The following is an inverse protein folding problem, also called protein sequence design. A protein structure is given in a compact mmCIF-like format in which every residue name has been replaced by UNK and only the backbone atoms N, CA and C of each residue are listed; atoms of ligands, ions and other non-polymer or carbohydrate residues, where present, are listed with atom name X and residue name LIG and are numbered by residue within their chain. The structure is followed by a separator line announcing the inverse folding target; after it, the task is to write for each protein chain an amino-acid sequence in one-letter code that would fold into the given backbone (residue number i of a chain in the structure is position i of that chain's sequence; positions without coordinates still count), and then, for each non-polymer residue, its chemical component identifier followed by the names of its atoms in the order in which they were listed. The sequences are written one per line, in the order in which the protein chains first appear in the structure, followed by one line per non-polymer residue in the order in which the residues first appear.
data_IF_599325672363
#
_entry.id   IF_599325672363
#
_cell.length_a   1.000
_cell.length_b   1.000
_cell.length_c   1.000
_cell.angle_alpha   90.00
_cell.angle_beta   90.00
_cell.angle_gamma   90.00
#
_symmetry.space_group_name_H-M   'P 1'
#
loop_
_entity.id
_entity.type
_entity.pdbx_description
1 polymer ?
#
# COMPACT_ATOMS: atom_id res chain seq x y z
N UNK A 1 -37.88 1.99 -60.04
CA UNK A 1 -36.88 0.87 -59.67
C UNK A 1 -35.90 1.38 -58.56
N UNK A 2 -36.20 0.13 -57.55
CA UNK A 2 -34.87 -0.65 -56.71
C UNK A 2 -33.78 0.85 -55.89
N UNK A 3 -34.43 1.40 -54.98
CA UNK A 3 -34.09 0.18 -53.20
C UNK A 3 -33.36 1.22 -52.82
N UNK A 4 -33.48 1.75 -51.53
CA UNK A 4 -33.75 1.36 -50.24
C UNK A 4 -32.56 0.65 -49.47
N UNK A 5 -31.36 1.55 -48.73
CA UNK A 5 -31.33 1.42 -47.24
C UNK A 5 -30.65 2.10 -46.46
N UNK A 6 -31.43 3.04 -45.72
CA UNK A 6 -30.34 3.73 -44.34
C UNK A 6 -30.19 2.39 -43.26
N UNK A 7 -29.36 2.18 -43.21
CA UNK A 7 -29.21 1.43 -41.53
C UNK A 7 -28.76 2.42 -40.75
N UNK A 8 -30.76 2.11 -40.09
CA UNK A 8 -30.46 2.94 -38.45
C UNK A 8 -29.77 1.99 -37.87
N UNK A 9 -29.09 3.33 -37.12
CA UNK A 9 -27.70 2.89 -35.52
C UNK A 9 -28.90 2.58 -34.85
N UNK A 10 -28.86 1.09 -34.85
CA UNK A 10 -29.68 0.53 -33.18
C UNK A 10 -28.12 -0.60 -32.64
N UNK A 11 -27.53 0.18 -32.07
CA UNK A 11 -26.88 -0.83 -31.04
C UNK A 11 -26.76 -0.26 -29.78
N UNK A 12 -27.93 -0.28 -29.31
CA UNK A 12 -28.71 -0.20 -27.75
C UNK A 12 -28.84 -1.69 -27.39
N UNK A 13 -27.58 -2.55 -26.95
CA UNK A 13 -28.05 -3.49 -26.81
C UNK A 13 -27.16 -4.30 -26.44
N UNK A 14 -25.84 -3.72 -25.66
CA UNK A 14 -25.04 -4.98 -24.89
C UNK A 14 -24.70 -4.38 -23.68
N UNK A 15 -25.02 -3.49 -22.65
CA UNK A 15 -24.86 -2.91 -21.69
C UNK A 15 -25.97 -3.29 -20.43
N UNK A 16 -25.87 -4.80 -20.93
CA UNK A 16 -26.95 -5.08 -19.55
C UNK A 16 -26.32 -6.68 -19.21
N UNK A 17 -25.40 -7.03 -19.75
CA UNK A 17 -24.91 -8.44 -18.91
C UNK A 17 -23.36 -8.44 -17.88
N UNK A 18 -23.20 -7.30 -17.24
CA UNK A 18 -22.46 -6.76 -16.00
C UNK A 18 -23.25 -6.38 -15.14
N UNK A 19 -24.54 -6.85 -14.98
CA UNK A 19 -24.89 -6.75 -13.15
C UNK A 19 -23.89 -7.69 -12.43
N UNK A 20 -23.71 -6.90 -11.79
CA UNK A 20 -22.88 -7.64 -10.41
C UNK A 20 -23.32 -9.26 -10.48
N UNK A 21 -22.56 -10.16 -10.57
CA UNK A 21 -22.30 -11.71 -10.43
C UNK A 21 -21.99 -11.73 -8.44
N UNK A 22 -22.12 -11.31 -7.72
CA UNK A 22 -21.90 -11.44 -6.14
C UNK A 22 -21.40 -12.85 -6.30
N UNK A 23 -20.71 -13.65 -6.04
CA UNK A 23 -20.42 -15.08 -5.75
C UNK A 23 -21.40 -14.85 -4.55
N UNK A 24 -22.28 -15.46 -5.35
CA UNK A 24 -23.18 -16.43 -3.90
C UNK A 24 -22.39 -17.44 -3.88
N UNK A 25 -21.39 -17.10 -2.45
CA UNK A 25 -20.61 -18.76 -1.77
C UNK A 25 -22.05 -19.18 -1.65
N UNK A 26 -22.23 -20.72 -2.36
CA UNK A 26 -22.76 -21.77 -1.52
C UNK A 26 -22.96 -21.39 0.11
N UNK A 27 -23.72 -21.50 0.64
CA UNK A 27 -23.74 -21.69 1.97
C UNK A 27 -23.37 -23.35 2.22
N UNK A 28 -22.81 -23.83 1.47
CA UNK A 28 -22.11 -25.37 1.09
C UNK A 28 -21.08 -25.06 1.64
N UNK A 29 -20.27 -24.39 1.78
CA UNK A 29 -18.85 -24.12 2.03
C UNK A 29 -18.77 -23.89 3.50
N UNK A 30 -19.51 -22.95 4.19
CA UNK A 30 -19.74 -22.97 5.43
C UNK A 30 -20.02 -24.38 6.02
N UNK A 31 -21.04 -25.23 5.32
CA UNK A 31 -21.42 -26.51 6.19
C UNK A 31 -20.42 -27.72 6.03
N UNK A 32 -19.19 -27.58 5.22
CA UNK A 32 -18.10 -28.69 4.93
C UNK A 32 -17.23 -28.47 5.80
N UNK A 33 -16.95 -27.66 7.04
CA UNK A 33 -16.18 -27.70 8.17
C UNK A 33 -17.29 -27.62 9.61
N UNK A 34 -18.36 -27.51 9.60
CA UNK A 34 -19.14 -28.52 11.15
C UNK A 34 -18.48 -29.70 10.90
N UNK A 35 -17.18 -30.09 11.83
CA UNK A 35 -17.31 -31.07 12.51
C UNK A 35 -18.43 -31.49 13.28
N UNK A 36 -19.12 -32.58 12.98
CA UNK A 36 -20.74 -32.29 13.59
C UNK A 36 -19.94 -32.80 15.03
N UNK A 37 -20.08 -32.14 16.27
CA UNK A 37 -19.62 -32.26 17.51
C UNK A 37 -20.30 -33.25 17.99
N UNK A 38 -19.70 -34.31 18.80
CA UNK A 38 -19.83 -35.77 19.01
C UNK A 38 -21.28 -36.49 18.62
N UNK A 39 -20.62 -37.36 17.69
CA UNK A 39 -21.23 -38.64 17.43
C UNK A 39 -20.47 -39.09 18.50
N UNK A 40 -21.66 -39.92 19.43
CA UNK A 40 -21.41 -40.70 20.30
C UNK A 40 -20.54 -42.19 19.86
N UNK A 41 -19.57 -41.80 20.15
CA UNK A 41 -18.54 -43.32 19.78
C UNK A 41 -19.14 -44.05 20.95
N UNK A 42 -19.26 -45.44 20.73
CA UNK A 42 -19.91 -46.39 21.69
C UNK A 42 -18.86 -46.39 22.99
N UNK A 43 -19.20 -45.44 24.02
CA UNK A 43 -18.05 -45.59 25.29
C UNK A 43 -18.33 -46.99 25.52
N UNK A 44 -16.86 -47.94 25.43
CA UNK A 44 -16.75 -49.47 26.52
C UNK A 44 -18.13 -48.90 28.08
N UNK A 45 -18.98 -49.92 28.08
CA UNK A 45 -20.20 -49.80 28.79
C UNK A 45 -20.93 -48.94 29.04
N UNK A 46 -21.40 -48.68 27.48
CA UNK A 46 -22.71 -48.13 27.29
C UNK A 46 -23.85 -49.00 27.52
N UNK A 47 -23.92 -50.08 26.87
CA UNK A 47 -25.13 -50.84 27.05
C UNK A 47 -25.43 -51.41 28.87
N UNK A 48 -24.32 -51.26 29.59
CA UNK A 48 -24.59 -51.25 31.62
C UNK A 48 -24.80 -49.98 31.75
N UNK A 49 -24.51 -48.87 30.87
CA UNK A 49 -25.22 -47.63 31.76
C UNK A 49 -26.41 -47.27 31.29
N UNK A 50 -26.93 -47.77 29.84
CA UNK A 50 -28.32 -48.02 29.40
C UNK A 50 -28.86 -48.52 29.83
N UNK A 51 -28.88 -49.60 30.67
CA UNK A 51 -29.30 -51.02 31.52
C UNK A 51 -29.70 -50.30 32.84
N UNK A 52 -28.74 -49.85 33.36
CA UNK A 52 -28.58 -49.41 34.79
C UNK A 52 -29.54 -47.98 34.68
N UNK A 53 -29.41 -47.33 33.60
CA UNK A 53 -30.54 -45.84 33.73
C UNK A 53 -32.09 -46.45 33.54
N UNK A 54 -32.46 -47.59 32.47
CA UNK A 54 -33.70 -47.88 32.44
C UNK A 54 -33.76 -48.73 33.96
N UNK A 55 -33.56 -48.93 34.77
CA UNK A 55 -33.66 -50.01 35.90
C UNK A 55 -33.93 -48.66 37.03
N UNK A 56 -33.11 -47.74 36.96
CA UNK A 56 -32.72 -46.52 38.17
C UNK A 56 -34.27 -45.50 38.08
N UNK A 57 -34.79 -45.75 36.73
CA UNK A 57 -36.56 -45.26 36.48
C UNK A 57 -37.11 -45.63 37.17
N UNK A 58 -37.32 -47.76 37.23
CA UNK A 58 -38.23 -48.38 37.75
C UNK A 58 -37.72 -48.38 39.33
N UNK A 59 -36.71 -48.68 39.57
CA UNK A 59 -36.35 -49.40 40.54
C UNK A 59 -35.69 -48.32 41.68
N UNK A 60 -35.26 -46.71 41.30
CA UNK A 60 -34.90 -46.22 41.74
C UNK A 60 -32.71 -46.31 41.80
N UNK A 61 -31.99 -44.81 42.82
CA UNK A 61 -31.02 -45.64 42.82
C UNK A 61 -30.10 -46.63 43.29
N UNK A 62 -31.40 -47.39 44.32
CA UNK A 62 -30.89 -49.05 44.71
C UNK A 62 -30.72 -50.20 43.58
N UNK A 63 -31.80 -50.22 42.54
CA UNK A 63 -32.22 -51.05 42.29
C UNK A 63 -31.37 -51.82 41.32
N UNK A 64 -30.69 -50.87 40.79
CA UNK A 64 -29.01 -51.59 39.67
C UNK A 64 -28.25 -52.63 40.79
N UNK A 65 -28.02 -51.96 41.61
CA UNK A 65 -27.01 -52.43 42.78
C UNK A 65 -27.69 -53.42 43.48
N UNK A 66 -28.99 -53.63 43.78
CA UNK A 66 -29.59 -55.01 44.63
C UNK A 66 -29.70 -56.02 43.54
N UNK A 67 -29.61 -55.54 42.12
CA UNK A 67 -29.77 -56.70 40.67
C UNK A 67 -28.60 -57.10 40.59
N UNK A 68 -27.46 -56.29 40.65
CA UNK A 68 -25.72 -56.74 40.48
C UNK A 68 -25.49 -58.08 41.86
N UNK A 69 -26.18 -57.50 43.06
CA UNK A 69 -25.38 -58.00 44.31
C UNK A 69 -26.24 -59.49 44.48
N UNK A 70 -27.69 -59.10 43.43
CA UNK A 70 -28.65 -60.45 44.29
C UNK A 70 -27.74 -61.29 42.67
N UNK A 71 -27.69 -61.27 41.78
CA UNK A 71 -26.89 -61.92 40.50
C UNK A 71 -25.76 -62.64 41.16
N UNK A 72 -24.99 -61.75 41.14
CA UNK A 72 -23.67 -62.35 42.27
C UNK A 72 -23.80 -63.10 43.08
N UNK A 73 -24.68 -62.92 44.39
CA UNK A 73 -24.97 -63.93 45.38
C UNK A 73 -25.86 -65.53 44.89
N UNK A 74 -26.89 -65.28 43.83
CA UNK A 74 -27.33 -66.21 43.29
C UNK A 74 -26.33 -67.15 42.15
N UNK A 75 -25.42 -66.38 41.37
CA UNK A 75 -24.18 -67.53 41.10
C UNK A 75 -23.27 -68.07 41.61
N UNK A 76 -22.95 -67.71 42.97
CA UNK A 76 -22.24 -68.55 44.05
C UNK A 76 -23.09 -69.44 44.51
N UNK A 77 -24.50 -69.17 45.20
CA UNK A 77 -25.84 -69.89 45.62
C UNK A 77 -26.33 -70.80 45.04
N UNK A 78 -26.47 -70.92 43.76
CA UNK A 78 -26.00 -72.19 42.45
C UNK A 78 -24.64 -72.88 42.11
N UNK A 79 -24.05 -72.40 42.70
CA UNK A 79 -22.08 -72.93 41.84
C UNK A 79 -22.00 -72.78 40.82
N UNK A 80 -22.80 -72.14 39.89
CA UNK A 80 -22.09 -71.79 39.00
C UNK A 80 -20.92 -71.37 38.51
N UNK A 81 -20.94 -70.46 39.66
CA UNK A 81 -19.23 -70.18 40.07
C UNK A 81 -18.53 -70.75 41.47
N UNK A 82 -17.86 -71.69 41.12
CA UNK A 82 -17.24 -72.68 41.89
C UNK A 82 -15.86 -71.76 42.77
N UNK A 83 -15.51 -71.82 43.68
CA UNK A 83 -14.49 -71.42 44.06
C UNK A 83 -13.34 -71.95 44.34
N UNK A 84 -12.55 -72.33 43.15
CA UNK A 84 -11.63 -73.21 42.85
C UNK A 84 -10.28 -72.25 42.71
N UNK A 85 -9.14 -73.02 42.90
CA UNK A 85 -7.64 -72.31 42.41
C UNK A 85 -7.49 -71.57 41.19
N UNK A 86 -8.29 -71.76 40.50
CA UNK A 86 -8.76 -71.59 38.73
C UNK A 86 -9.19 -70.10 38.66
N UNK A 87 -9.73 -70.28 39.72
CA UNK A 87 -10.94 -68.51 39.85
C UNK A 87 -10.39 -67.90 40.89
N UNK A 88 -9.69 -68.26 41.59
CA UNK A 88 -8.44 -67.27 42.27
C UNK A 88 -7.50 -66.29 41.03
N UNK A 89 -7.07 -67.54 40.44
CA UNK A 89 -5.94 -67.03 39.46
C UNK A 89 -6.96 -66.32 38.62
N UNK A 90 -7.84 -66.66 38.11
CA UNK A 90 -8.99 -65.68 37.13
C UNK A 90 -8.96 -64.36 37.53
N UNK A 91 -9.67 -64.26 38.90
CA UNK A 91 -9.85 -62.67 39.64
C UNK A 91 -8.54 -62.02 39.59
N UNK A 92 -6.97 -62.20 39.92
CA UNK A 92 -5.83 -61.84 39.75
C UNK A 92 -5.77 -61.46 38.36
N UNK A 93 -5.65 -62.06 37.64
CA UNK A 93 -5.45 -61.86 35.88
C UNK A 93 -6.80 -60.76 35.73
N UNK A 94 -7.40 -60.92 35.75
CA UNK A 94 -8.86 -59.49 35.60
C UNK A 94 -8.57 -58.28 36.44
N UNK A 95 -7.47 -58.21 38.03
CA UNK A 95 -7.33 -57.27 38.37
C UNK A 95 -5.78 -56.48 37.62
N UNK A 96 -5.05 -56.95 36.86
CA UNK A 96 -3.72 -56.92 36.89
C UNK A 96 -3.99 -56.38 35.58
N UNK A 97 -5.30 -56.86 34.17
CA UNK A 97 -5.62 -56.58 33.54
C UNK A 97 -6.75 -54.64 33.20
N UNK A 98 -7.08 -54.60 34.92
CA UNK A 98 -8.02 -53.82 34.92
C UNK A 98 -7.34 -52.55 35.54
N UNK A 99 -5.57 -52.57 36.24
CA UNK A 99 -5.04 -52.04 36.68
C UNK A 99 -4.38 -51.07 35.42
N UNK A 100 -3.66 -52.11 34.46
CA UNK A 100 -3.31 -51.87 33.46
C UNK A 100 -4.07 -51.12 32.12
N UNK A 101 -5.04 -51.14 31.90
CA UNK A 101 -6.18 -50.53 31.87
C UNK A 101 -6.53 -48.88 31.90
N UNK A 102 -6.37 -48.72 33.23
CA UNK A 102 -6.71 -47.52 33.83
C UNK A 102 -5.41 -46.70 33.74
N UNK A 103 -4.20 -47.03 33.41
CA UNK A 103 -3.32 -46.56 33.22
C UNK A 103 -2.41 -46.39 31.30
N UNK A 104 -2.80 -46.95 31.06
CA UNK A 104 -3.01 -47.15 29.31
C UNK A 104 -4.37 -45.99 28.81
N UNK A 105 -5.13 -46.24 29.49
CA UNK A 105 -5.95 -45.46 28.58
C UNK A 105 -5.68 -43.92 28.37
N UNK A 106 -5.52 -42.84 29.73
CA UNK A 106 -5.11 -41.65 29.65
C UNK A 106 -4.12 -41.79 28.22
N UNK A 107 -2.40 -41.83 28.10
CA UNK A 107 -1.69 -41.86 27.09
C UNK A 107 -2.19 -41.91 25.67
N UNK A 108 -2.81 -42.97 25.93
CA UNK A 108 -3.43 -43.37 24.44
C UNK A 108 -4.42 -42.36 24.04
N UNK A 109 -5.13 -41.58 25.20
CA UNK A 109 -6.59 -40.67 24.59
C UNK A 109 -5.42 -39.49 24.03
N UNK A 110 -4.72 -38.78 25.06
CA UNK A 110 -4.00 -37.91 24.74
C UNK A 110 -3.01 -37.89 23.03
N UNK A 111 -2.16 -39.42 22.98
CA UNK A 111 -1.77 -39.44 21.64
C UNK A 111 -2.76 -38.95 20.50
N UNK A 112 -4.11 -40.04 20.53
CA UNK A 112 -5.07 -39.62 19.82
C UNK A 112 -5.37 -37.90 19.81
N UNK A 113 -5.78 -37.52 20.14
CA UNK A 113 -5.87 -35.94 20.67
C UNK A 113 -4.81 -35.24 20.10
N UNK A 114 -4.06 -35.58 20.22
CA UNK A 114 -2.44 -35.09 19.80
C UNK A 114 -2.88 -35.05 18.32
N UNK A 115 -3.15 -36.31 17.75
CA UNK A 115 -3.17 -36.52 16.40
C UNK A 115 -3.90 -36.02 15.56
N UNK A 116 -5.22 -35.93 16.21
CA UNK A 116 -6.46 -35.14 15.50
C UNK A 116 -6.10 -33.57 15.37
N UNK A 117 -5.30 -33.11 16.39
CA UNK A 117 -4.86 -31.58 16.29
C UNK A 117 -3.96 -31.16 15.24
N UNK A 118 -3.51 -32.03 15.33
CA UNK A 118 -2.32 -31.90 14.20
C UNK A 118 -2.85 -32.57 12.28
N UNK A 119 -3.81 -32.70 12.64
CA UNK A 119 -3.73 -33.01 11.63
C UNK A 119 -4.78 -31.75 10.95
N UNK A 120 -6.02 -31.54 11.88
CA UNK A 120 -6.56 -30.13 11.80
C UNK A 120 -5.90 -28.78 12.07
N UNK A 121 -4.65 -28.75 12.31
CA UNK A 121 -3.83 -27.66 12.21
C UNK A 121 -3.47 -27.59 10.45
N UNK A 122 -3.18 -28.65 10.58
CA UNK A 122 -2.34 -28.68 8.73
C UNK A 122 -3.45 -28.61 7.75
N UNK A 123 -4.23 -28.76 8.07
CA UNK A 123 -5.60 -28.55 6.93
C UNK A 123 -6.38 -26.75 7.47
N UNK A 124 -6.09 -26.16 8.43
CA UNK A 124 -6.29 -25.18 8.92
C UNK A 124 -5.06 -24.07 8.09
N UNK A 125 -3.75 -24.33 7.88
CA UNK A 125 -2.58 -23.89 7.64
C UNK A 125 -2.85 -23.92 6.15
N UNK A 126 -2.97 -24.96 5.71
CA UNK A 126 -3.18 -25.29 4.05
C UNK A 126 -4.39 -24.65 3.08
N UNK A 127 -5.43 -24.39 3.88
CA UNK A 127 -6.63 -23.39 4.17
C UNK A 127 -6.47 -22.04 3.97
N UNK A 128 -5.36 -21.52 5.08
CA UNK A 128 -5.01 -19.98 5.14
C UNK A 128 -3.65 -19.50 4.18
N UNK A 129 -3.08 -20.39 3.79
CA UNK A 129 -1.99 -20.06 2.90
C UNK A 129 -2.85 -20.12 1.33
N UNK A 130 -3.58 -21.16 1.00
CA UNK A 130 -4.52 -20.57 -0.11
C UNK A 130 -5.14 -19.25 -0.35
N UNK A 131 -6.25 -19.07 0.42
CA UNK A 131 -6.80 -18.01 0.62
C UNK A 131 -5.82 -16.01 0.91
N UNK A 132 -4.78 -16.88 1.26
CA UNK A 132 -3.36 -15.57 1.28
C UNK A 132 -2.82 -15.44 -0.24
N UNK A 133 -3.07 -16.85 -0.97
CA UNK A 133 -2.32 -16.71 -2.07
C UNK A 133 -3.62 -16.35 -3.03
N UNK A 134 -4.67 -16.31 -2.57
CA UNK A 134 -5.75 -15.69 -3.77
C UNK A 134 -6.01 -14.42 -3.54
N UNK A 135 -5.53 -13.90 -2.08
CA UNK A 135 -5.86 -12.35 -2.31
C UNK A 135 -4.42 -11.62 -2.46
N UNK A 136 -3.62 -12.29 -2.70
CA UNK A 136 -2.35 -11.39 -3.20
C UNK A 136 -2.40 -11.38 -4.75
N UNK A 137 -2.84 -12.39 -5.31
CA UNK A 137 -3.30 -12.84 -6.78
C UNK A 137 -4.55 -11.72 -6.51
N UNK A 138 -5.18 -11.59 -6.14
CA UNK A 138 -6.58 -10.05 -6.68
C UNK A 138 -5.59 -8.63 -6.32
N UNK A 139 -4.79 -8.42 -5.01
CA UNK A 139 -4.25 -7.34 -4.92
C UNK A 139 -2.98 -7.15 -6.21
N UNK A 140 -2.37 -7.99 -7.00
CA UNK A 140 -2.27 -8.08 -8.37
C UNK A 140 -2.96 -7.78 -9.46
N UNK A 141 -3.75 -7.90 -9.77
CA UNK A 141 -5.01 -8.13 -10.55
C UNK A 141 -5.26 -6.77 -10.38
N UNK A 142 -5.86 -6.18 -9.17
CA UNK A 142 -6.12 -4.67 -8.69
C UNK A 142 -5.10 -3.62 -9.59
N UNK A 143 -3.56 -3.77 -9.45
CA UNK A 143 -2.47 -3.01 -9.26
C UNK A 143 -2.75 -3.03 -11.54
N UNK A 144 -3.20 -4.10 -11.92
CA UNK A 144 -3.15 -4.69 -13.58
C UNK A 144 -4.10 -3.53 -14.23
N UNK A 145 -5.64 -3.66 -13.26
CA UNK A 145 -6.94 -2.87 -13.99
C UNK A 145 -6.11 -1.77 -13.52
N UNK A 146 -5.87 -1.15 -12.54
CA UNK A 146 -5.53 0.93 -12.68
C UNK A 146 -4.12 1.25 -13.01
N UNK A 147 -3.44 0.18 -13.95
CA UNK A 147 -2.14 0.62 -14.94
C UNK A 147 -3.38 0.79 -15.99
N UNK A 148 -4.22 -0.39 -16.26
CA UNK A 148 -4.54 -0.07 -17.91
C UNK A 148 -5.91 1.24 -17.53
N UNK A 149 -6.18 1.59 -16.64
CA UNK A 149 -6.94 2.78 -16.83
C UNK A 149 -6.24 4.06 -16.66
N UNK A 150 -5.28 3.81 -16.46
CA UNK A 150 -4.20 4.59 -16.07
C UNK A 150 -3.04 5.02 -17.76
N UNK A 151 -3.12 4.31 -18.49
CA UNK A 151 -2.66 4.24 -19.71
C UNK A 151 -2.90 5.53 -21.12
N UNK A 152 -4.55 5.73 -21.22
CA UNK A 152 -4.69 6.48 -21.20
C UNK A 152 -4.35 7.97 -20.85
N UNK A 153 -4.30 8.20 -19.66
CA UNK A 153 -3.78 9.60 -19.31
C UNK A 153 -2.42 9.61 -20.25
N UNK A 154 -1.64 8.56 -19.70
CA UNK A 154 -0.18 9.05 -20.36
C UNK A 154 -0.20 9.11 -21.39
N UNK A 155 -1.06 8.70 -22.60
CA UNK A 155 -1.05 9.26 -23.65
C UNK A 155 -1.62 10.60 -23.92
N UNK A 156 -2.47 10.75 -23.19
CA UNK A 156 -2.46 12.20 -23.40
C UNK A 156 -1.63 13.04 -22.82
N UNK A 157 -1.20 12.76 -21.70
CA UNK A 157 -0.32 13.86 -21.54
C UNK A 157 1.19 13.86 -22.33
N UNK A 158 1.66 13.19 -23.14
CA UNK A 158 2.10 12.58 -23.89
C UNK A 158 2.18 13.47 -24.83
N UNK A 159 1.19 13.50 -25.51
CA UNK A 159 0.27 14.81 -26.48
C UNK A 159 0.27 16.06 -26.21
N UNK A 160 0.09 16.00 -24.85
CA UNK A 160 0.23 17.93 -24.42
C UNK A 160 1.20 18.32 -24.32
N UNK A 161 2.38 17.10 -23.87
CA UNK A 161 4.12 17.60 -23.85
C UNK A 161 4.63 17.80 -25.60
N UNK A 162 3.94 17.00 -26.17
CA UNK A 162 4.84 17.30 -27.61
C UNK A 162 4.24 18.58 -27.82
N UNK A 163 2.83 19.29 -27.94
CA UNK A 163 2.50 20.02 -28.18
C UNK A 163 3.09 21.47 -27.76
N UNK A 164 3.31 21.20 -26.20
CA UNK A 164 4.11 22.32 -25.44
C UNK A 164 5.65 22.23 -26.10
N UNK A 165 6.64 20.95 -26.24
CA UNK A 165 7.40 21.25 -26.90
C UNK A 165 7.32 22.17 -28.43
N UNK A 166 6.48 21.94 -29.35
CA UNK A 166 6.65 22.23 -30.13
C UNK A 166 6.04 24.08 -30.35
N UNK A 167 5.44 24.47 -29.27
CA UNK A 167 5.14 25.59 -28.93
C UNK A 167 6.27 26.47 -28.25
N UNK A 168 7.06 25.75 -27.36
CA UNK A 168 7.90 26.37 -26.59
C UNK A 168 9.32 26.68 -27.50
N UNK A 169 9.76 25.61 -28.74
CA UNK A 169 10.60 25.67 -29.55
C UNK A 169 9.84 27.09 -30.48
N UNK A 170 8.90 27.17 -31.00
CA UNK A 170 8.65 28.15 -31.75
C UNK A 170 9.00 29.63 -31.01
N UNK A 171 8.52 29.75 -29.52
CA UNK A 171 8.53 30.96 -28.73
C UNK A 171 10.20 31.42 -28.66
N UNK A 172 10.97 30.23 -28.99
CA UNK A 172 12.10 30.44 -28.25
C UNK A 172 13.19 31.20 -30.02
N UNK A 173 12.73 30.74 -30.86
CA UNK A 173 13.31 31.02 -32.25
C UNK A 173 12.45 32.72 -32.63
N UNK A 174 11.03 33.06 -32.34
CA UNK A 174 10.93 34.24 -32.42
C UNK A 174 12.00 34.96 -31.27
N UNK A 175 11.96 34.28 -30.14
CA UNK A 175 13.04 35.72 -28.74
C UNK A 175 14.33 35.59 -29.34
N UNK A 176 14.51 34.96 -30.02
CA UNK A 176 16.21 34.49 -30.67
C UNK A 176 15.99 35.57 -31.91
N UNK A 177 15.60 35.48 -32.95
CA UNK A 177 15.22 36.37 -34.16
C UNK A 177 15.23 38.07 -33.43
N UNK A 178 14.06 38.19 -32.13
CA UNK A 178 14.10 39.64 -31.44
C UNK A 178 15.29 39.86 -30.88
N UNK A 179 16.16 39.13 -30.10
CA UNK A 179 17.30 39.48 -29.64
C UNK A 179 18.40 39.63 -30.58
N UNK A 180 18.58 39.00 -32.12
CA UNK A 180 19.37 39.53 -32.81
C UNK A 180 19.39 40.78 -33.21
N UNK A 181 17.74 41.31 -34.01
CA UNK A 181 17.42 42.50 -34.03
C UNK A 181 17.41 43.39 -32.87
N UNK A 182 17.21 43.16 -31.77
CA UNK A 182 17.66 44.31 -30.87
C UNK A 182 18.98 44.75 -30.60
N UNK A 183 20.07 43.34 -30.47
CA UNK A 183 21.50 43.31 -30.70
C UNK A 183 21.82 44.24 -31.92
N UNK A 184 21.59 44.40 -32.92
CA UNK A 184 21.75 45.14 -34.04
C UNK A 184 21.44 46.66 -33.92
N UNK A 185 20.74 47.10 -33.19
CA UNK A 185 20.11 48.10 -33.12
C UNK A 185 20.84 48.81 -31.94
N UNK A 186 21.08 48.06 -30.84
CA UNK A 186 21.52 48.35 -29.78
C UNK A 186 23.32 48.87 -30.08
N UNK A 187 24.14 47.48 -30.64
CA UNK A 187 25.32 48.01 -31.42
C UNK A 187 25.26 49.61 -32.36
N UNK A 188 24.30 49.75 -33.02
CA UNK A 188 24.28 51.43 -33.66
C UNK A 188 24.08 52.30 -32.59
N UNK A 189 23.03 52.38 -31.42
CA UNK A 189 22.68 53.23 -30.76
C UNK A 189 24.43 53.31 -29.79
N UNK A 190 24.90 51.91 -29.12
CA UNK A 190 26.19 52.40 -28.89
C UNK A 190 27.17 53.09 -29.36
N UNK A 191 27.33 52.84 -30.89
CA UNK A 191 28.10 53.51 -32.08
C UNK A 191 28.02 55.44 -31.76
N UNK A 192 26.37 55.59 -32.01
CA UNK A 192 26.09 56.81 -31.73
C UNK A 192 26.79 57.55 -30.71
N UNK A 193 26.42 56.84 -29.28
CA UNK A 193 26.93 56.99 -28.09
C UNK A 193 28.72 57.26 -28.36
N UNK A 194 29.31 56.70 -28.38
CA UNK A 194 30.90 56.14 -28.60
C UNK A 194 31.28 57.93 -29.29
N UNK A 195 30.64 57.52 -30.92
CA UNK A 195 30.77 59.16 -31.26
C UNK A 195 30.91 60.34 -30.79
N UNK A 196 29.40 60.70 -30.42
CA UNK A 196 29.71 61.76 -29.34
C UNK A 196 30.41 61.84 -28.00
N UNK A 197 30.39 60.83 -27.57
CA UNK A 197 31.81 60.78 -26.33
C UNK A 197 33.09 61.43 -26.76
N UNK A 198 33.52 60.67 -28.14
CA UNK A 198 35.04 61.07 -28.53
C UNK A 198 34.93 62.33 -29.37
N UNK A 199 33.64 62.47 -29.81
CA UNK A 199 33.78 64.42 -30.30
C UNK A 199 33.80 65.21 -29.41
N UNK A 200 33.12 64.80 -28.22
CA UNK A 200 33.48 65.29 -26.83
C UNK A 200 34.96 65.50 -26.13
N UNK A 201 35.19 64.69 -26.54
CA UNK A 201 37.02 64.46 -25.71
C UNK A 201 37.56 64.92 -26.41
N UNK A 202 37.20 65.09 -27.87
CA UNK A 202 38.76 65.94 -28.87
C UNK A 202 38.52 67.64 -28.81
N UNK A 203 37.08 67.70 -28.83
CA UNK A 203 36.82 69.19 -28.42
C UNK A 203 37.50 69.71 -27.13
N UNK A 204 37.10 69.09 -26.01
CA UNK A 204 37.83 69.28 -24.61
C UNK A 204 39.17 69.49 -25.02
N UNK A 205 40.07 68.17 -25.54
CA UNK A 205 41.55 68.37 -25.27
C UNK A 205 41.75 69.45 -26.71
N UNK A 206 41.14 69.70 -27.56
CA UNK A 206 41.69 70.86 -28.89
C UNK A 206 41.21 72.04 -27.89
N UNK A 207 40.46 72.28 -27.21
CA UNK A 207 39.97 73.75 -26.22
C UNK A 207 41.07 73.76 -25.47
N UNK A 208 41.67 73.01 -24.34
CA UNK A 208 42.53 72.85 -23.67
C UNK A 208 43.88 73.47 -24.13
N UNK A 209 44.15 72.35 -25.34
CA UNK A 209 45.48 73.02 -26.06
C UNK A 209 45.43 74.53 -26.68
N UNK A 210 43.87 74.69 -27.32
CA UNK A 210 44.17 76.59 -27.79
C UNK A 210 44.22 77.05 -26.45
N UNK A 211 43.62 77.01 -25.86
CA UNK A 211 43.53 77.97 -24.12
C UNK A 211 45.19 77.81 -24.02
N UNK A 212 45.76 76.35 -23.66
CA UNK A 212 47.21 76.90 -23.26
C UNK A 212 48.05 77.37 -24.04
N UNK A 213 48.05 77.22 -25.49
CA UNK A 213 48.91 78.13 -26.26
C UNK A 213 48.21 79.77 -26.76
N UNK A 214 47.47 79.78 -26.36
CA UNK A 214 46.98 81.32 -26.74
C UNK A 214 47.41 82.58 -25.43
N UNK A 215 47.61 81.70 -24.16
CA UNK A 215 48.30 82.06 -22.94
C UNK A 215 49.61 82.84 -23.83
N UNK A 216 49.51 84.01 -23.57
CA UNK A 216 51.05 84.36 -23.82
C UNK A 216 51.90 85.02 -22.43
N UNK A 217 52.62 84.87 -22.70
CA UNK A 217 53.61 85.62 -21.74
C UNK A 217 53.15 86.84 -21.06
N UNK A 218 53.08 88.02 -22.36
CA UNK A 218 52.22 89.46 -22.18
C UNK A 218 50.60 89.33 -21.10
N UNK A 219 49.78 88.20 -21.25
CA UNK A 219 48.52 87.77 -20.87
C UNK A 219 48.95 87.25 -19.46
N UNK A 220 49.90 86.49 -19.40
CA UNK A 220 50.38 86.14 -17.99
C UNK A 220 50.67 87.58 -16.73
N UNK A 221 51.65 88.08 -17.66
CA UNK A 221 52.07 89.44 -17.15
C UNK A 221 50.67 89.92 -16.44
N UNK A 222 49.94 90.70 -17.64
CA UNK A 222 48.33 91.27 -17.45
C UNK A 222 47.75 90.80 -16.98
N UNK A 223 47.24 89.58 -16.60
CA UNK A 223 46.22 88.61 -15.30
C UNK A 223 47.34 88.79 -13.94
N UNK A 224 48.42 88.77 -13.80
CA UNK A 224 49.20 89.54 -12.69
C UNK A 224 48.70 90.53 -12.20
N UNK A 225 48.71 91.80 -12.79
CA UNK A 225 48.61 93.17 -12.49
C UNK A 225 47.25 92.96 -12.15
N UNK A 226 46.01 92.16 -13.04
CA UNK A 226 44.35 92.17 -12.57
C UNK A 226 44.64 91.48 -11.11
N UNK A 227 45.11 90.49 -11.30
CA UNK A 227 45.17 89.67 -9.74
C UNK A 227 45.01 90.94 -8.39
N UNK A 228 46.75 91.64 -8.69
CA UNK A 228 46.80 92.59 -7.60
C UNK A 228 45.80 93.80 -7.64
N UNK A 229 45.12 94.33 -8.87
CA UNK A 229 43.73 94.94 -8.79
C UNK A 229 42.76 94.86 -7.64
N UNK A 230 42.39 93.09 -8.24
CA UNK A 230 40.76 92.39 -7.57
C UNK A 230 42.11 92.42 -5.47
N UNK A 231 42.61 92.24 -5.71
CA UNK A 231 43.35 92.23 -3.94
C UNK A 231 42.96 93.56 -3.44
N UNK A 232 43.66 94.83 -4.45
CA UNK A 232 43.42 95.88 -3.88
C UNK A 232 41.85 96.18 -3.22
N UNK A 233 41.25 95.70 -4.55
CA UNK A 233 39.86 96.12 -4.92
C UNK A 233 38.81 95.34 -3.62
N UNK A 234 39.52 94.02 -3.33
CA UNK A 234 38.98 92.95 -1.99
C UNK A 234 39.23 93.62 -0.75
N UNK A 235 40.47 94.14 -0.67
CA UNK A 235 41.07 94.56 0.82
C UNK A 235 40.07 96.06 1.00
N UNK A 236 40.11 96.80 -0.24
CA UNK A 236 39.28 98.29 0.01
C UNK A 236 37.86 97.55 0.40
N UNK A 237 37.12 96.50 0.04
CA UNK A 237 35.97 95.72 0.32
C UNK A 237 35.71 95.81 1.75
N UNK A 238 37.03 94.68 2.01
CA UNK A 238 36.83 94.22 3.82
C UNK A 238 37.40 95.35 4.54
N UNK A 239 37.67 96.56 4.06
CA UNK A 239 38.33 97.72 5.09
C UNK A 239 37.05 98.74 5.31
N UNK A 240 35.57 98.31 4.05
CA UNK A 240 34.57 99.06 4.48
C UNK A 240 33.39 98.58 5.27
#
# INVERSE_FOLDING_TARGET
MISRLRLATRIGGAARLLAHARPSIPATTRLMCQVPQKEETPEFGQFFRDISGLLKDKTGETGHKLLAAGLLTYVLSKEILIIHDETLLGAVMFATVYAIYRKVSQPVADYLDARSQEILDLFNEGRNREIDALKKGIEEDKKIEYMLTTRTDIVEIMRENNAMALELEYRNRLHEVAREVKKRMDYQSEIEIFKRKVEQEHMVDWMEREVVKSISPQLEKDSVSQCIKDLKDLKAMAVA
#
